data_IF_812047541779
#
_entry.id   IF_812047541779
#
_cell.length_a   1.000
_cell.length_b   1.000
_cell.length_c   1.000
_cell.angle_alpha   90.00
_cell.angle_beta   90.00
_cell.angle_gamma   90.00
#
_symmetry.space_group_name_H-M   'P 1'
#
loop_
_entity.id
_entity.type
_entity.pdbx_description
1 polymer ?
#
# COMPACT_ATOMS: atom_id res chain seq x y z
N UNK A 1 -18.39 12.99 -4.69
CA UNK A 1 -18.87 14.53 -5.37
C UNK A 1 -19.28 15.58 -4.31
N UNK A 2 -18.66 16.60 -4.59
CA UNK A 2 -18.61 18.12 -3.89
C UNK A 2 -19.99 18.68 -4.18
N UNK A 3 -20.76 18.69 -3.03
CA UNK A 3 -22.19 19.65 -3.12
C UNK A 3 -21.58 21.07 -3.21
N UNK A 4 -22.54 21.73 -4.92
CA UNK A 4 -22.73 22.94 -5.14
C UNK A 4 -23.88 23.39 -4.80
N UNK A 5 -25.22 22.64 -4.97
CA UNK A 5 -26.41 22.99 -4.87
C UNK A 5 -26.81 22.32 -4.00
N UNK A 6 -27.90 22.88 -3.43
CA UNK A 6 -29.15 22.60 -2.63
C UNK A 6 -30.41 23.10 -2.78
N UNK A 7 -31.67 22.86 -3.12
CA UNK A 7 -32.82 22.84 -3.42
C UNK A 7 -33.52 22.56 -2.46
N UNK A 8 -34.39 23.11 -1.63
CA UNK A 8 -35.32 22.94 -0.32
C UNK A 8 -36.86 23.30 -0.93
N UNK A 9 -37.89 22.39 -0.96
CA UNK A 9 -39.01 22.77 -1.85
C UNK A 9 -39.92 22.16 -0.83
N UNK A 10 -41.09 23.15 -0.19
CA UNK A 10 -42.04 22.40 0.72
C UNK A 10 -43.28 23.17 0.21
N UNK A 11 -44.21 22.37 0.40
CA UNK A 11 -45.45 22.65 0.02
C UNK A 11 -45.95 22.97 1.25
N UNK A 12 -47.53 23.57 1.03
CA UNK A 12 -48.14 24.47 1.89
C UNK A 12 -49.27 23.41 2.85
N UNK A 13 -49.04 21.96 2.72
CA UNK A 13 -49.61 21.26 3.58
C UNK A 13 -48.19 20.71 4.28
N UNK A 14 -47.07 20.97 4.10
CA UNK A 14 -45.68 20.84 4.90
C UNK A 14 -44.79 19.78 4.81
N UNK A 15 -45.26 18.83 3.27
CA UNK A 15 -44.48 18.03 2.50
C UNK A 15 -43.32 18.69 2.14
N UNK A 16 -41.76 18.16 1.94
CA UNK A 16 -40.51 18.81 1.18
C UNK A 16 -40.20 17.77 0.41
N UNK A 17 -39.48 18.05 -0.17
CA UNK A 17 -38.02 17.66 -1.12
C UNK A 17 -37.29 18.45 -1.05
N UNK A 18 -36.06 17.53 -0.83
CA UNK A 18 -34.50 18.64 -0.92
C UNK A 18 -33.96 17.56 -2.41
N UNK A 19 -33.67 18.82 -3.11
CA UNK A 19 -32.96 18.42 -4.63
C UNK A 19 -31.42 18.57 -4.31
N UNK A 20 -30.31 18.10 -4.35
CA UNK A 20 -29.14 18.58 -4.45
C UNK A 20 -28.13 17.66 -4.95
N UNK A 21 -26.91 18.67 -5.88
CA UNK A 21 -26.52 18.41 -6.74
C UNK A 21 -25.30 18.41 -6.41
N UNK A 22 -24.04 17.18 -6.81
CA UNK A 22 -23.00 17.14 -6.68
C UNK A 22 -22.35 17.32 -7.85
N UNK A 23 -20.90 17.78 -8.23
CA UNK A 23 -20.00 17.96 -8.99
C UNK A 23 -19.13 17.42 -8.49
N UNK A 24 -18.19 16.35 -9.56
CA UNK A 24 -17.15 15.74 -9.33
C UNK A 24 -16.13 16.94 -10.57
N UNK A 25 -15.46 17.55 -10.20
CA UNK A 25 -14.34 18.47 -11.27
C UNK A 25 -13.63 17.95 -12.37
N UNK A 26 -13.14 16.63 -11.98
CA UNK A 26 -11.54 15.52 -12.30
C UNK A 26 -12.66 15.35 -13.46
N UNK A 27 -13.48 14.39 -13.76
CA UNK A 27 -14.72 13.44 -14.80
C UNK A 27 -15.50 14.54 -15.25
N UNK A 28 -15.84 15.60 -15.05
CA UNK A 28 -16.96 16.44 -15.17
C UNK A 28 -18.17 16.39 -15.42
N UNK A 29 -18.54 15.42 -14.22
CA UNK A 29 -20.06 14.66 -14.01
C UNK A 29 -20.40 15.41 -12.95
N UNK A 30 -22.03 15.32 -12.58
CA UNK A 30 -22.69 15.62 -11.68
C UNK A 30 -23.34 14.11 -11.22
N UNK A 31 -23.54 14.77 -9.69
CA UNK A 31 -24.54 13.15 -9.40
C UNK A 31 -25.68 14.24 -8.70
N UNK A 32 -26.93 13.80 -9.01
CA UNK A 32 -28.15 14.77 -8.13
C UNK A 32 -28.87 13.64 -7.26
N UNK A 33 -28.99 13.89 -5.85
CA UNK A 33 -29.70 13.43 -4.89
C UNK A 33 -30.91 14.19 -4.23
N UNK A 34 -31.79 12.94 -4.43
CA UNK A 34 -33.28 13.33 -3.91
C UNK A 34 -33.94 12.47 -2.70
N UNK A 35 -33.98 13.75 -2.15
CA UNK A 35 -34.73 13.05 -1.04
C UNK A 35 -36.68 13.57 -0.51
N UNK A 36 -37.31 13.20 -0.25
CA UNK A 36 -38.35 13.53 -0.07
C UNK A 36 -39.43 12.89 1.64
N UNK A 37 -40.05 13.98 1.82
CA UNK A 37 -40.73 13.76 3.47
C UNK A 37 -41.19 12.33 3.54
N UNK A 38 -41.81 12.46 2.79
CA UNK A 38 -43.12 11.38 2.79
C UNK A 38 -42.23 9.71 3.46
N UNK A 39 -41.64 9.38 2.39
CA UNK A 39 -40.97 8.16 2.58
C UNK A 39 -39.23 8.38 3.70
N UNK A 40 -38.98 9.38 4.12
CA UNK A 40 -37.95 9.57 4.73
C UNK A 40 -38.12 9.28 6.35
N UNK A 41 -37.42 7.96 6.62
CA UNK A 41 -37.34 7.56 8.21
C UNK A 41 -36.56 7.89 9.16
N UNK A 42 -35.22 8.06 8.35
CA UNK A 42 -33.63 8.32 8.77
C UNK A 42 -33.02 9.59 7.72
N UNK A 43 -32.09 10.08 8.37
CA UNK A 43 -31.02 11.07 7.54
C UNK A 43 -30.05 10.04 7.24
N UNK A 44 -29.47 9.66 7.63
CA UNK A 44 -28.16 9.22 7.67
C UNK A 44 -28.21 7.46 7.28
N UNK A 45 -30.04 6.77 7.06
CA UNK A 45 -29.98 5.41 6.65
C UNK A 45 -30.67 5.28 5.58
N UNK A 46 -29.89 5.49 4.16
CA UNK A 46 -30.89 5.33 2.98
C UNK A 46 -31.98 6.43 3.01
N UNK A 47 -31.41 7.52 3.23
CA UNK A 47 -32.25 8.77 3.10
C UNK A 47 -32.71 8.86 1.71
N UNK A 48 -32.40 8.70 0.58
CA UNK A 48 -32.49 9.19 -0.64
C UNK A 48 -33.72 8.32 -1.34
N UNK A 49 -34.38 8.92 -2.09
CA UNK A 49 -35.73 8.49 -2.95
C UNK A 49 -35.36 8.86 -4.23
N UNK A 50 -33.70 9.30 -4.32
CA UNK A 50 -33.63 8.55 -5.77
C UNK A 50 -31.79 9.16 -6.03
N UNK A 51 -31.03 8.52 -6.74
CA UNK A 51 -29.20 8.97 -6.99
C UNK A 51 -29.16 9.02 -8.45
N UNK A 52 -29.59 10.33 -9.32
CA UNK A 52 -29.28 10.23 -10.18
C UNK A 52 -27.88 10.23 -10.49
N UNK A 53 -26.98 9.67 -11.78
CA UNK A 53 -25.68 10.33 -12.41
C UNK A 53 -25.01 9.22 -12.87
N UNK A 54 -23.95 9.16 -12.82
CA UNK A 54 -22.81 7.55 -13.55
C UNK A 54 -22.82 6.93 -12.24
N UNK A 55 -23.08 5.43 -13.10
CA UNK A 55 -22.50 4.56 -11.57
C UNK A 55 -21.00 4.30 -11.50
N UNK A 56 -20.36 4.54 -10.42
CA UNK A 56 -19.24 4.45 -10.27
C UNK A 56 -18.30 2.95 -9.54
N UNK A 57 -19.19 1.88 -9.73
CA UNK A 57 -18.77 0.43 -9.16
C UNK A 57 -18.87 0.70 -7.89
N UNK A 58 -17.80 0.16 -7.07
CA UNK A 58 -17.79 0.37 -5.85
C UNK A 58 -17.31 1.14 -5.26
N UNK A 59 -18.28 1.83 -4.25
CA UNK A 59 -18.01 3.13 -3.82
C UNK A 59 -18.30 2.66 -1.74
N UNK A 60 -18.11 4.08 -0.98
CA UNK A 60 -17.87 3.94 0.46
C UNK A 60 -19.45 4.81 0.82
N UNK A 61 -20.32 3.82 1.04
CA UNK A 61 -21.50 4.61 1.34
C UNK A 61 -21.75 4.33 2.82
N UNK A 62 -21.80 5.26 3.29
CA UNK A 62 -22.23 5.36 4.99
C UNK A 62 -23.75 5.79 5.20
N UNK A 63 -24.65 6.09 3.98
CA UNK A 63 -25.81 5.92 3.89
C UNK A 63 -25.90 4.84 4.51
N UNK A 64 -25.83 3.45 3.74
CA UNK A 64 -26.04 2.40 3.26
C UNK A 64 -26.59 1.75 4.40
N UNK A 65 -27.26 1.06 4.45
CA UNK A 65 -28.24 0.25 5.96
C UNK A 65 -27.38 -0.70 6.12
N UNK A 66 -26.73 -1.25 5.69
CA UNK A 66 -25.32 -2.45 6.14
C UNK A 66 -24.14 -1.25 7.10
N UNK A 67 -23.90 0.18 6.85
CA UNK A 67 -23.03 0.94 7.31
C UNK A 67 -23.37 1.37 8.64
N UNK A 68 -24.28 0.97 9.57
CA UNK A 68 -24.67 0.90 10.85
C UNK A 68 -23.29 0.93 12.13
N UNK A 69 -23.23 -0.71 12.01
CA UNK A 69 -21.70 0.03 12.99
C UNK A 69 -21.09 0.35 12.33
N UNK A 70 -20.25 1.12 11.72
CA UNK A 70 -19.54 2.03 10.79
C UNK A 70 -19.40 3.16 11.69
N UNK A 71 -21.29 3.67 11.09
CA UNK A 71 -21.86 4.66 11.63
C UNK A 71 -21.33 5.42 13.17
N UNK A 72 -21.52 3.98 14.20
CA UNK A 72 -21.68 3.98 15.45
C UNK A 72 -20.27 4.14 16.07
N UNK A 73 -19.36 2.94 15.44
CA UNK A 73 -17.57 3.43 15.30
C UNK A 73 -17.05 4.51 15.33
N UNK A 74 -17.60 5.20 14.42
CA UNK A 74 -17.16 6.83 14.10
C UNK A 74 -17.60 7.67 15.04
N UNK A 75 -18.65 7.56 15.87
CA UNK A 75 -19.57 8.46 16.43
C UNK A 75 -18.80 8.05 17.72
N UNK A 76 -18.57 7.18 18.40
CA UNK A 76 -17.78 6.41 19.37
C UNK A 76 -16.23 7.14 19.43
N UNK A 77 -15.47 6.52 18.66
CA UNK A 77 -14.15 7.53 18.26
C UNK A 77 -14.46 9.05 18.46
N UNK A 78 -15.40 9.70 17.42
CA UNK A 78 -15.44 10.91 17.90
C UNK A 78 -15.47 11.58 19.35
N UNK A 79 -16.31 10.55 20.20
CA UNK A 79 -16.97 10.59 21.61
C UNK A 79 -15.58 10.66 22.69
N UNK A 80 -14.71 9.72 22.09
CA UNK A 80 -13.41 9.18 22.77
C UNK A 80 -12.14 10.68 22.99
N UNK A 81 -11.69 10.90 24.40
CA UNK A 81 -10.90 11.86 24.19
C UNK A 81 -10.06 11.23 23.56
N UNK A 82 -9.06 12.78 22.40
CA UNK A 82 -8.21 12.46 21.44
C UNK A 82 -6.89 11.32 22.13
N UNK A 83 -6.71 11.55 23.46
CA UNK A 83 -5.88 10.71 24.50
C UNK A 83 -6.03 9.42 23.98
N UNK A 84 -6.59 8.97 24.68
CA UNK A 84 -7.39 7.59 24.40
C UNK A 84 -7.31 6.89 22.97
N UNK A 85 -7.65 7.43 22.07
CA UNK A 85 -7.53 7.27 20.74
C UNK A 85 -5.99 7.00 20.14
N UNK A 86 -5.20 8.01 20.91
CA UNK A 86 -3.71 7.80 20.15
C UNK A 86 -3.11 6.67 21.41
N UNK A 87 -3.76 6.67 22.35
CA UNK A 87 -3.02 5.67 23.30
C UNK A 87 -3.79 3.80 22.05
N UNK A 88 -4.41 3.76 22.46
CA UNK A 88 -5.43 2.74 21.66
C UNK A 88 -4.95 2.27 20.52
N UNK A 89 -4.31 3.39 19.64
CA UNK A 89 -3.54 3.86 18.09
C UNK A 89 -2.08 3.81 18.07
N UNK A 90 -1.43 3.55 19.68
CA UNK A 90 -0.17 3.17 19.30
C UNK A 90 1.03 3.55 18.08
N UNK A 91 0.76 3.40 17.02
CA UNK A 91 1.62 3.92 16.26
C UNK A 91 2.97 4.81 16.61
N UNK A 92 3.70 4.93 17.28
CA UNK A 92 4.75 5.68 17.88
C UNK A 92 5.89 5.86 16.65
N UNK A 93 5.70 6.42 15.91
CA UNK A 93 6.64 6.41 15.14
C UNK A 93 7.85 7.77 15.75
N UNK A 94 8.96 7.59 15.16
CA UNK A 94 10.06 8.19 15.54
C UNK A 94 10.00 9.49 14.72
N UNK A 95 10.46 10.71 15.58
CA UNK A 95 10.24 11.72 15.13
C UNK A 95 11.82 11.95 13.81
N UNK A 96 12.06 11.14 13.57
CA UNK A 96 13.19 11.07 12.52
C UNK A 96 12.62 10.16 11.50
N UNK A 97 13.36 10.78 10.27
CA UNK A 97 12.69 9.75 9.02
C UNK A 97 13.77 8.91 8.23
N UNK A 98 15.23 9.03 8.68
CA UNK A 98 16.33 7.89 8.55
C UNK A 98 15.67 6.26 8.92
N UNK A 99 16.26 5.41 7.85
CA UNK A 99 15.78 4.32 8.35
C UNK A 99 17.14 4.13 9.69
N UNK A 100 17.19 3.85 10.67
CA UNK A 100 18.40 3.03 11.92
C UNK A 100 18.48 2.06 11.53
N UNK A 101 19.79 0.97 12.64
CA UNK A 101 19.38 -0.22 12.68
C UNK A 101 18.64 -0.65 13.98
N UNK A 102 19.03 0.43 14.93
CA UNK A 102 17.69 0.27 16.36
C UNK A 102 16.11 0.26 15.51
N UNK A 103 15.93 0.66 13.68
CA UNK A 103 14.33 0.60 13.49
C UNK A 103 14.21 -1.11 13.47
N UNK A 104 15.05 -1.72 12.95
CA UNK A 104 14.63 -2.94 12.25
C UNK A 104 15.25 -3.98 12.67
N UNK A 105 14.57 -5.26 12.74
CA UNK A 105 15.43 -6.42 13.23
C UNK A 105 16.55 -6.63 12.11
N UNK A 106 17.94 -6.07 12.60
CA UNK A 106 18.68 -6.99 11.36
C UNK A 106 18.56 -8.85 11.07
N UNK A 107 18.06 -9.59 11.86
CA UNK A 107 17.77 -10.61 11.34
C UNK A 107 17.12 -11.19 10.25
N UNK A 108 16.18 -10.62 10.63
CA UNK A 108 14.43 -10.66 9.59
C UNK A 108 15.27 -9.94 8.57
N UNK A 109 15.75 -8.67 8.21
CA UNK A 109 16.10 -7.80 7.52
C UNK A 109 17.20 -8.75 6.69
N UNK A 110 18.30 -9.20 7.11
CA UNK A 110 19.54 -9.38 6.82
C UNK A 110 18.90 -11.08 5.76
N UNK A 111 18.32 -11.63 6.82
CA UNK A 111 17.88 -12.92 5.85
C UNK A 111 16.93 -12.99 4.53
N UNK A 112 15.74 -12.00 4.67
CA UNK A 112 15.05 -11.64 3.53
C UNK A 112 16.15 -10.98 2.33
N UNK A 113 17.43 -9.80 2.89
CA UNK A 113 18.17 -9.52 1.93
C UNK A 113 19.34 -10.90 1.18
N UNK A 114 19.55 -12.08 2.01
CA UNK A 114 20.33 -12.77 1.51
C UNK A 114 19.22 -13.57 0.68
N UNK A 115 18.38 -13.99 1.26
CA UNK A 115 17.29 -14.53 -0.08
C UNK A 115 17.39 -14.29 -1.58
N UNK A 116 17.48 -12.69 -1.65
CA UNK A 116 17.17 -12.68 -2.35
C UNK A 116 18.64 -11.84 -3.46
N UNK A 117 19.70 -12.39 -3.16
CA UNK A 117 20.76 -13.04 -3.54
C UNK A 117 21.59 -13.68 -3.24
N UNK A 118 22.01 -14.58 -2.40
CA UNK A 118 22.74 -15.87 -2.10
C UNK A 118 21.82 -17.39 -2.68
N UNK A 119 20.52 -17.21 -3.00
CA UNK A 119 19.49 -18.25 -3.66
C UNK A 119 19.77 -17.58 -4.72
N UNK A 120 20.96 -18.37 -5.91
CA UNK A 120 20.63 -19.18 -6.84
C UNK A 120 19.67 -20.50 -6.86
N UNK A 121 18.44 -20.32 -6.87
CA UNK A 121 17.90 -21.50 -6.94
C UNK A 121 18.16 -22.54 -7.56
N UNK A 122 18.95 -23.50 -7.38
CA UNK A 122 18.62 -24.74 -8.55
C UNK A 122 17.44 -25.19 -9.06
N UNK A 123 16.65 -25.31 -7.96
CA UNK A 123 15.07 -25.37 -8.92
C UNK A 123 14.09 -23.94 -8.45
N UNK A 124 13.89 -23.27 -9.01
CA UNK A 124 13.13 -21.80 -9.10
C UNK A 124 12.22 -21.77 -10.40
N UNK A 125 11.72 -22.87 -10.98
CA UNK A 125 11.47 -22.73 -12.73
C UNK A 125 9.99 -22.26 -12.17
N UNK A 126 9.58 -22.21 -11.52
CA UNK A 126 7.96 -21.62 -10.89
C UNK A 126 7.89 -20.37 -10.43
N UNK A 127 9.55 -20.17 -10.03
CA UNK A 127 9.65 -18.85 -9.69
C UNK A 127 9.59 -17.89 -10.85
N UNK A 128 10.30 -18.62 -11.85
CA UNK A 128 10.69 -17.60 -12.94
C UNK A 128 9.64 -18.00 -14.59
N UNK A 129 8.53 -18.20 -14.22
CA UNK A 129 7.58 -18.26 -15.34
C UNK A 129 7.28 -17.45 -15.67
N UNK A 130 7.45 -15.97 -14.76
CA UNK A 130 7.46 -14.40 -15.07
C UNK A 130 8.59 -14.17 -15.66
N UNK A 131 8.97 -14.20 -16.59
CA UNK A 131 10.52 -13.55 -17.90
C UNK A 131 10.14 -12.25 -17.29
N UNK A 132 11.66 -11.87 -16.44
CA UNK A 132 11.63 -9.95 -16.32
C UNK A 132 11.72 -10.04 -14.61
N UNK A 133 11.81 -10.75 -13.85
CA UNK A 133 11.79 -10.72 -12.18
C UNK A 133 12.95 -10.70 -11.74
N UNK A 134 13.56 -9.49 -11.64
CA UNK A 134 15.08 -9.60 -11.10
C UNK A 134 15.09 -9.41 -9.61
N UNK A 135 16.67 -9.81 -9.36
CA UNK A 135 16.72 -9.87 -7.70
C UNK A 135 15.43 -9.13 -6.95
N UNK A 136 15.71 -7.60 -7.54
CA UNK A 136 14.96 -6.16 -6.42
C UNK A 136 13.53 -6.45 -6.72
N UNK A 137 13.09 -7.17 -7.98
CA UNK A 137 11.53 -7.23 -7.25
C UNK A 137 10.77 -8.57 -6.47
N UNK A 138 11.87 -9.34 -7.03
CA UNK A 138 12.24 -10.89 -5.56
C UNK A 138 12.22 -10.12 -4.01
N UNK A 139 12.97 -9.17 -3.98
CA UNK A 139 12.71 -8.69 -2.73
C UNK A 139 11.39 -7.84 -2.12
N UNK A 140 11.20 -6.78 -3.58
CA UNK A 140 10.16 -6.33 -2.84
C UNK A 140 8.89 -7.29 -2.89
N UNK A 141 8.59 -8.61 -3.93
CA UNK A 141 7.94 -9.53 -3.40
C UNK A 141 7.83 -9.56 -1.97
N UNK A 142 8.70 -10.45 -1.39
CA UNK A 142 9.16 -11.45 -0.37
C UNK A 142 8.59 -10.31 1.07
N UNK A 143 9.02 -8.77 0.61
CA UNK A 143 8.76 -7.58 1.65
C UNK A 143 6.90 -8.03 1.65
N UNK A 144 6.93 -7.94 1.02
CA UNK A 144 5.31 -7.49 0.25
C UNK A 144 4.48 -9.25 1.13
N UNK A 145 5.02 -9.74 0.54
CA UNK A 145 4.44 -11.07 0.77
C UNK A 145 4.17 -11.74 2.52
N UNK A 146 5.30 -11.14 3.21
CA UNK A 146 5.13 -11.09 4.51
C UNK A 146 4.02 -9.94 5.03
N UNK A 147 3.67 -8.96 4.17
CA UNK A 147 2.60 -7.95 4.72
C UNK A 147 1.31 -9.17 4.63
N UNK A 148 1.48 -9.84 3.42
CA UNK A 148 0.30 -10.14 3.52
C UNK A 148 -0.16 -11.49 4.01
N UNK A 149 0.86 -12.06 4.44
CA UNK A 149 0.96 -13.59 5.00
C UNK A 149 1.13 -14.00 6.09
N UNK A 150 2.11 -12.69 6.83
CA UNK A 150 2.65 -12.58 7.87
C UNK A 150 2.01 -12.84 9.19
N UNK A 151 2.36 -13.15 10.22
CA UNK A 151 1.50 -13.27 11.31
C UNK A 151 1.77 -11.87 11.95
N UNK A 152 1.36 -11.71 13.15
CA UNK A 152 1.46 -9.88 13.65
C UNK A 152 2.18 -9.71 14.18
N UNK A 153 2.91 -10.64 15.39
CA UNK A 153 4.25 -10.30 15.70
C UNK A 153 5.36 -9.57 14.63
N UNK A 154 4.96 -10.25 13.48
CA UNK A 154 6.37 -9.81 12.70
C UNK A 154 5.97 -8.37 11.87
N UNK A 155 5.56 -7.40 12.71
CA UNK A 155 4.96 -6.27 12.42
C UNK A 155 5.57 -5.05 13.51
N UNK A 156 6.15 -5.94 14.32
CA UNK A 156 7.12 -5.12 15.57
C UNK A 156 8.15 -3.98 15.02
N UNK A 157 8.82 -4.30 14.09
CA UNK A 157 10.09 -3.69 13.49
C UNK A 157 9.12 -3.12 11.81
N UNK A 158 8.11 -2.05 11.48
CA UNK A 158 7.36 -1.62 10.60
C UNK A 158 8.41 -1.10 9.62
N UNK A 159 9.69 -0.71 10.22
CA UNK A 159 10.73 0.37 9.47
C UNK A 159 11.34 -0.98 8.38
N UNK A 160 11.50 -1.68 8.49
CA UNK A 160 11.96 -2.86 7.64
C UNK A 160 11.30 -2.90 5.99
N UNK A 161 9.55 -2.25 6.16
CA UNK A 161 8.72 -2.78 5.01
C UNK A 161 9.06 -1.63 3.88
N UNK A 162 10.29 -0.67 4.53
CA UNK A 162 10.31 0.34 3.78
C UNK A 162 11.59 0.22 2.47
N UNK A 163 11.90 -1.48 3.08
CA UNK A 163 13.32 -1.68 1.75
C UNK A 163 12.48 -2.08 0.97
N UNK A 164 11.17 -2.72 0.94
CA UNK A 164 10.46 -2.95 -0.22
C UNK A 164 10.57 -1.83 -1.45
N UNK A 165 10.27 -0.78 -1.42
CA UNK A 165 10.24 0.39 -2.33
C UNK A 165 10.80 1.92 -2.03
N UNK A 166 11.54 2.05 -1.09
CA UNK A 166 11.83 3.06 -0.44
C UNK A 166 10.79 4.27 -0.14
N UNK A 167 11.83 5.45 -0.38
CA UNK A 167 10.59 6.27 0.99
C UNK A 167 10.49 7.35 -0.54
N UNK A 168 9.21 8.22 -0.34
CA UNK A 168 9.49 9.35 -1.02
C UNK A 168 10.23 10.45 -0.95
N UNK A 169 10.70 10.79 0.34
CA UNK A 169 11.43 11.49 1.14
C UNK A 169 12.75 11.31 0.62
N UNK A 170 13.12 9.99 0.14
CA UNK A 170 14.22 9.53 -0.37
C UNK A 170 14.77 8.75 0.98
N UNK A 171 14.09 8.30 1.99
CA UNK A 171 14.43 7.18 2.38
C UNK A 171 13.60 6.18 2.92
N UNK A 172 14.49 4.59 2.63
CA UNK A 172 15.88 4.48 3.32
C UNK A 172 16.70 4.98 1.77
N UNK A 173 15.73 5.27 0.93
CA UNK A 173 16.25 5.47 -0.52
C UNK A 173 15.39 6.00 -1.75
N UNK A 174 15.50 6.96 -2.46
CA UNK A 174 14.14 6.88 -3.14
C UNK A 174 13.54 5.99 -4.14
N UNK A 175 12.45 5.95 -4.15
CA UNK A 175 11.19 5.02 -4.73
C UNK A 175 11.89 4.51 -6.11
N UNK A 176 12.11 3.06 -6.73
CA UNK A 176 12.75 2.18 -7.53
C UNK A 176 11.30 2.37 -8.21
N UNK A 177 10.56 3.05 -9.15
CA UNK A 177 9.04 3.53 -9.65
C UNK A 177 8.98 2.07 -10.93
N UNK A 178 10.35 1.77 -11.32
CA UNK A 178 10.27 0.37 -12.11
C UNK A 178 9.54 -0.68 -11.32
N UNK A 179 10.64 -1.39 -10.62
CA UNK A 179 10.60 -2.29 -9.62
C UNK A 179 9.27 -2.34 -8.75
N UNK A 180 8.89 -0.86 -8.45
CA UNK A 180 7.22 -0.36 -8.17
C UNK A 180 6.31 -1.03 -8.39
N UNK A 181 6.39 -0.72 -10.11
CA UNK A 181 5.51 -1.19 -11.28
C UNK A 181 5.43 -2.29 -11.41
N UNK A 182 6.67 -3.12 -11.71
CA UNK A 182 6.77 -4.37 -11.70
C UNK A 182 6.18 -5.37 -10.44
N UNK A 183 6.44 -4.96 -9.45
CA UNK A 183 5.68 -5.25 -8.30
C UNK A 183 4.29 -5.76 -8.31
N UNK A 184 3.42 -4.34 -8.45
CA UNK A 184 2.11 -4.03 -8.84
C UNK A 184 1.88 -4.76 -9.99
N UNK A 185 2.36 -4.99 -11.04
CA UNK A 185 1.50 -5.90 -12.30
C UNK A 185 1.58 -8.01 -11.99
N UNK A 186 2.85 -7.74 -11.12
CA UNK A 186 2.88 -9.75 -10.53
C UNK A 186 1.95 -9.61 -9.77
N UNK A 187 1.43 -8.65 -8.96
CA UNK A 187 0.41 -8.56 -8.06
C UNK A 187 -1.13 -9.00 -8.33
N UNK A 188 -1.16 -7.87 -9.34
CA UNK A 188 -2.22 -7.81 -10.40
C UNK A 188 -2.88 -8.96 -10.96
N UNK A 189 -1.64 -9.53 -11.70
CA UNK A 189 -2.04 -10.70 -12.68
C UNK A 189 -1.70 -12.02 -11.79
N UNK A 190 -1.30 -12.02 -10.59
CA UNK A 190 -1.95 -12.95 -9.38
C UNK A 190 -3.38 -13.31 -9.34
N UNK A 191 -4.09 -12.16 -8.55
CA UNK A 191 -4.73 -11.84 -8.21
C UNK A 191 -5.86 -12.19 -9.50
N UNK A 192 -6.19 -11.50 -10.78
CA UNK A 192 -6.47 -11.69 -11.94
C UNK A 192 -7.14 -13.31 -12.18
N UNK A 193 -5.67 -14.21 -12.25
CA UNK A 193 -5.47 -15.55 -12.74
C UNK A 193 -6.27 -16.09 -11.27
N UNK A 194 -6.14 -16.05 -10.07
CA UNK A 194 -6.48 -16.75 -9.03
C UNK A 194 -8.25 -16.71 -9.14
N UNK A 195 -8.80 -15.59 -9.95
CA UNK A 195 -10.30 -15.39 -9.86
C UNK A 195 -10.71 -16.59 -10.77
N UNK A 196 -9.97 -16.80 -11.68
CA UNK A 196 -9.94 -17.80 -13.09
C UNK A 196 -9.71 -19.49 -12.63
N UNK A 197 -9.24 -19.42 -11.23
CA UNK A 197 -9.12 -20.95 -10.69
C UNK A 197 -7.54 -21.01 -10.78
N UNK A 198 -6.69 -20.10 -11.34
CA UNK A 198 -5.66 -20.59 -11.49
C UNK A 198 -4.92 -19.25 -10.41
N UNK A 199 -4.12 -20.36 -9.21
CA UNK A 199 -3.74 -19.72 -8.10
C UNK A 199 -2.14 -19.92 -7.69
N UNK A 200 -1.66 -20.32 -8.93
CA UNK A 200 -0.40 -20.64 -8.94
C UNK A 200 1.34 -19.13 -8.50
N UNK A 201 0.14 -18.16 -9.36
CA UNK A 201 1.21 -17.10 -8.75
C UNK A 201 0.70 -16.83 -7.34
N UNK A 202 -0.37 -16.93 -6.59
CA UNK A 202 -0.40 -16.53 -5.52
C UNK A 202 0.45 -17.33 -4.33
N UNK A 203 0.21 -18.73 -4.74
CA UNK A 203 0.40 -19.60 -3.95
C UNK A 203 2.10 -19.53 -3.93
N UNK A 204 2.57 -19.01 -5.21
CA UNK A 204 4.54 -18.31 -5.50
C UNK A 204 4.74 -17.46 -4.33
N UNK A 205 4.06 -16.84 -4.25
CA UNK A 205 3.86 -15.47 -3.58
C UNK A 205 3.94 -15.85 -1.92
N UNK A 206 3.12 -16.47 -1.29
CA UNK A 206 2.61 -17.35 0.00
C UNK A 206 4.15 -18.05 0.22
N UNK A 207 4.80 -19.16 -0.80
CA UNK A 207 5.97 -19.72 -0.80
C UNK A 207 7.24 -18.98 -0.37
N UNK A 208 7.18 -17.92 -0.86
CA UNK A 208 8.37 -16.77 -0.76
C UNK A 208 8.24 -16.16 0.49
N UNK A 209 7.12 -15.96 1.00
CA UNK A 209 6.92 -15.56 2.56
C UNK A 209 7.83 -17.24 3.22
N UNK A 210 7.32 -18.65 3.27
CA UNK A 210 7.74 -19.52 3.77
C UNK A 210 8.92 -19.65 4.01
N UNK A 211 9.99 -19.59 2.55
CA UNK A 211 11.26 -19.08 2.21
C UNK A 211 12.03 -18.22 3.33
N UNK A 212 11.47 -17.55 3.53
CA UNK A 212 11.96 -16.28 4.41
C UNK A 212 12.04 -16.47 5.69
N UNK A 213 10.82 -16.85 6.19
CA UNK A 213 10.81 -17.76 7.16
C UNK A 213 11.90 -18.63 7.82
N UNK A 214 12.20 -19.68 7.07
CA UNK A 214 13.54 -20.79 7.09
C UNK A 214 14.00 -20.42 7.04
N UNK A 215 14.99 -19.17 6.14
CA UNK A 215 16.23 -18.71 6.26
C UNK A 215 16.59 -17.90 7.25
N UNK A 216 15.60 -17.06 8.25
CA UNK A 216 15.61 -16.67 9.37
C UNK A 216 16.23 -17.43 10.20
N UNK A 217 15.74 -18.30 10.63
CA UNK A 217 16.33 -19.44 11.65
C UNK A 217 17.46 -19.72 11.93
N UNK A 218 18.32 -19.82 10.80
CA UNK A 218 19.55 -20.11 10.94
C UNK A 218 20.55 -19.07 10.37
N UNK A 219 20.01 -17.83 9.84
CA UNK A 219 20.95 -16.45 9.39
C UNK A 219 21.52 -15.96 11.34
N UNK A 220 22.39 -15.52 10.85
CA UNK A 220 23.20 -14.47 11.51
C UNK A 220 23.18 -13.18 10.79
N UNK A 221 23.14 -12.09 11.81
CA UNK A 221 23.39 -10.87 10.77
C UNK A 221 25.62 -10.46 10.47
N UNK A 222 25.28 -10.31 9.50
CA UNK A 222 26.84 -9.81 9.61
C UNK A 222 27.10 -8.73 8.25
N UNK A 223 26.52 -7.71 8.36
CA UNK A 223 26.23 -6.85 7.06
C UNK A 223 25.75 -5.30 8.36
N UNK A 224 26.57 -4.21 7.99
CA UNK A 224 26.26 -2.68 8.20
C UNK A 224 24.95 -2.35 7.09
N UNK A 225 23.60 -1.50 8.30
CA UNK A 225 22.17 -1.32 7.31
C UNK A 225 22.72 -0.35 6.51
N UNK A 226 23.61 1.05 6.99
CA UNK A 226 23.73 2.02 6.25
C UNK A 226 24.62 1.69 4.99
N UNK A 227 25.18 0.88 5.03
CA UNK A 227 25.75 0.36 3.62
C UNK A 227 25.09 0.13 2.80
N UNK A 228 23.98 -0.87 2.94
CA UNK A 228 22.71 -1.31 2.53
C UNK A 228 22.39 -0.20 1.94
N UNK A 229 22.07 0.65 2.67
CA UNK A 229 21.08 2.08 2.06
C UNK A 229 22.22 3.31 1.58
N UNK A 230 23.05 3.18 1.20
CA UNK A 230 23.98 3.65 0.46
C UNK A 230 24.07 3.36 -0.98
N UNK A 231 24.23 1.91 -1.01
CA UNK A 231 24.19 1.23 -2.28
C UNK A 231 23.03 1.52 -2.85
N UNK A 232 21.89 1.22 -2.36
CA UNK A 232 20.69 1.57 -2.00
C UNK A 232 20.59 2.55 -3.29
N UNK A 233 20.75 3.64 -2.84
CA UNK A 233 20.76 5.36 -2.54
C UNK A 233 21.52 5.84 -4.25
N UNK A 234 22.70 5.00 -4.41
CA UNK A 234 23.61 4.91 -5.73
C UNK A 234 23.21 4.03 -6.89
N UNK A 235 22.13 3.49 -6.41
CA UNK A 235 21.94 2.48 -7.33
C UNK A 235 20.16 2.65 -8.08
N UNK A 236 19.49 3.14 -7.21
CA UNK A 236 18.07 3.71 -7.40
C UNK A 236 17.74 4.41 -8.71
N UNK A 237 18.47 5.17 -9.18
CA UNK A 237 18.62 6.17 -10.54
C UNK A 237 18.40 4.52 -11.80
N UNK A 238 19.00 3.52 -11.66
CA UNK A 238 19.27 2.32 -12.95
C UNK A 238 17.51 2.35 -12.71
N UNK A 239 16.84 2.06 -11.56
CA UNK A 239 14.98 1.10 -11.41
C UNK A 239 14.53 2.74 -11.82
N UNK A 240 14.57 3.94 -11.77
CA UNK A 240 13.78 4.78 -11.92
C UNK A 240 13.39 5.27 -10.38
N UNK A 241 14.59 5.90 -9.70
CA UNK A 241 14.69 6.49 -8.86
C UNK A 241 13.85 7.70 -8.57
N UNK A 242 13.01 8.19 -7.49
CA UNK A 242 12.26 9.32 -7.46
C UNK A 242 12.11 10.13 -6.01
N UNK A 243 12.03 10.99 -5.87
CA UNK A 243 11.81 11.60 -4.76
C UNK A 243 10.57 12.69 -5.02
N UNK A 244 9.82 13.50 -3.72
CA UNK A 244 9.79 14.73 -4.04
C UNK A 244 10.19 15.54 -4.73
N UNK A 245 12.11 15.66 -4.54
CA UNK A 245 12.66 16.80 -4.99
C UNK A 245 13.05 16.47 -6.36
N UNK A 246 12.16 15.43 -7.04
CA UNK A 246 13.00 15.26 -8.53
C UNK A 246 13.60 13.40 -8.55
N UNK A 247 13.96 13.16 -9.54
CA UNK A 247 14.72 12.06 -10.18
C UNK A 247 16.08 12.02 -9.70
N UNK A 248 16.44 10.41 -8.90
CA UNK A 248 17.91 10.44 -8.63
C UNK A 248 18.43 10.37 -9.95
N UNK A 249 19.79 11.12 -9.47
CA UNK A 249 20.41 11.13 -10.71
C UNK A 249 21.89 10.26 -10.38
N UNK A 250 22.52 9.76 -11.43
CA UNK A 250 23.69 8.53 -11.14
C UNK A 250 24.94 9.74 -10.63
N UNK A 251 26.05 8.61 -9.66
CA UNK A 251 27.09 9.18 -9.26
C UNK A 251 27.99 9.83 -10.09
N UNK A 252 28.27 10.97 -9.78
CA UNK A 252 29.27 11.84 -10.80
C UNK A 252 30.88 11.13 -11.75
N UNK A 253 30.91 9.74 -11.02
CA UNK A 253 32.03 9.48 -11.76
C UNK A 253 31.50 7.54 -12.22
N UNK A 254 30.37 7.23 -12.11
CA UNK A 254 29.33 6.07 -13.08
C UNK A 254 28.78 6.38 -14.27
N UNK A 255 30.14 6.91 -14.78
CA UNK A 255 29.25 7.21 -16.72
C UNK A 255 28.91 6.35 -17.36
N UNK A 256 29.79 4.93 -16.86
CA UNK A 256 29.87 3.72 -17.68
C UNK A 256 29.71 2.83 -17.18
N UNK A 257 28.89 1.57 -16.74
CA UNK A 257 28.91 0.41 -16.90
C UNK A 257 27.35 -0.42 -16.74
N UNK A 258 27.18 -1.03 -17.47
CA UNK A 258 25.89 -1.78 -17.79
C UNK A 258 26.04 -3.19 -17.50
N UNK A 259 26.59 -3.62 -16.35
CA UNK A 259 26.86 -4.65 -15.53
C UNK A 259 25.73 -4.24 -14.13
N UNK A 260 25.34 -5.57 -14.26
CA UNK A 260 23.92 -5.87 -12.92
C UNK A 260 24.99 -5.65 -11.71
N UNK A 261 24.47 -4.98 -10.83
CA UNK A 261 24.97 -4.68 -9.91
C UNK A 261 24.80 -5.86 -8.57
N UNK A 262 26.03 -6.72 -7.89
CA UNK A 262 25.76 -7.07 -7.13
C UNK A 262 26.75 -6.11 -5.63
N UNK A 263 25.17 -5.62 -4.85
CA UNK A 263 26.02 -5.73 -3.48
C UNK A 263 27.14 -6.62 -2.75
N UNK A 264 28.23 -6.06 -2.35
CA UNK A 264 29.26 -6.45 -1.64
C UNK A 264 28.64 -6.35 -0.20
N UNK A 265 27.63 -6.94 0.62
CA UNK A 265 27.26 -7.02 2.21
C UNK A 265 27.85 -8.17 2.95
N UNK A 266 29.20 -8.50 2.18
CA UNK A 266 30.11 -9.82 3.04
C UNK A 266 31.48 -9.80 2.74
#
# INVERSE_FOLDING_TARGET
YQLYTHNFILSDEGSWSVVQQGMNPKDKTARRYHWHSENLKSFVDEPHTGICGKNQGIILDLTAKSAEENRNGILEISHKAPEKIMKEVSLILPSHHDVQASDVNLKRLGAMLAMTREMQPENFEDLLMLKGVGPRTMQSLALVSEVIHGAPSRFQDPARFSFAHGGKDGHPFPVPTKIYDETLEILRLGIEKSKLGNSDKLQAIQKLHEINVKLEENFTPNFDIQEVIEDERKNSWRFGGKTVSGDSKPPEKERLDNGGIQLSLF
#
